data_IF_647755953303
#
_entry.id   IF_647755953303
#
_cell.length_a   1.000
_cell.length_b   1.000
_cell.length_c   1.000
_cell.angle_alpha   90.00
_cell.angle_beta   90.00
_cell.angle_gamma   90.00
#
_symmetry.space_group_name_H-M   'P 1'
#
loop_
_entity.id
_entity.type
_entity.pdbx_description
1 polymer ?
#
# COMPACT_ATOMS: atom_id res chain seq x y z
N UNK A 1 -8.43 -5.50 -29.61
CA UNK A 1 -8.92 -4.09 -29.58
C UNK A 1 -8.83 -3.31 -28.06
N UNK A 2 -9.40 -4.52 -27.52
CA UNK A 2 -9.37 -4.73 -26.10
C UNK A 2 -7.99 -4.79 -25.09
N UNK A 3 -6.36 -5.65 -25.83
CA UNK A 3 -5.70 -5.32 -25.10
C UNK A 3 -5.05 -4.11 -25.38
N UNK A 4 -5.39 -3.31 -26.27
CA UNK A 4 -4.70 -1.88 -26.54
C UNK A 4 -5.06 -1.12 -25.81
N UNK A 5 -6.72 -1.68 -25.42
CA UNK A 5 -7.46 -0.43 -24.52
C UNK A 5 -6.57 -0.59 -22.58
N UNK A 6 -6.34 -2.12 -22.66
CA UNK A 6 -5.62 -2.49 -21.07
C UNK A 6 -4.46 -1.91 -21.28
N UNK A 7 -3.69 -1.73 -22.42
CA UNK A 7 -2.19 -1.18 -22.04
C UNK A 7 -2.61 0.36 -21.97
N UNK A 8 -3.31 0.91 -22.31
CA UNK A 8 -3.05 2.00 -22.33
C UNK A 8 -4.01 2.39 -20.95
N UNK A 9 -4.81 2.07 -20.25
CA UNK A 9 -5.24 2.23 -19.40
C UNK A 9 -4.42 1.78 -18.02
N UNK A 10 -3.65 0.70 -18.14
CA UNK A 10 -2.43 0.54 -17.47
C UNK A 10 -1.53 1.76 -17.55
N UNK A 11 -0.93 2.18 -18.51
CA UNK A 11 -0.06 3.17 -18.87
C UNK A 11 -0.69 4.50 -18.30
N UNK A 12 -1.96 5.20 -18.16
CA UNK A 12 -2.40 5.93 -17.73
C UNK A 12 -2.47 5.84 -15.63
N UNK A 13 -2.66 4.78 -15.30
CA UNK A 13 -2.40 3.98 -13.98
C UNK A 13 -0.97 4.63 -13.48
N UNK A 14 -0.26 3.90 -14.67
CA UNK A 14 0.90 3.81 -14.25
C UNK A 14 1.42 6.00 -13.95
N UNK A 15 1.19 6.49 -14.64
CA UNK A 15 1.37 8.13 -14.61
C UNK A 15 0.31 8.62 -13.70
N UNK A 16 -0.71 7.86 -12.78
CA UNK A 16 -1.20 8.83 -11.56
C UNK A 16 -0.56 7.79 -10.30
N UNK A 17 0.22 6.96 -10.76
CA UNK A 17 1.06 6.21 -9.59
C UNK A 17 2.56 7.23 -9.42
N UNK A 18 2.81 7.47 -10.81
CA UNK A 18 4.30 8.33 -10.75
C UNK A 18 4.06 9.74 -10.26
N UNK A 19 2.97 10.35 -10.66
CA UNK A 19 2.43 12.02 -9.92
C UNK A 19 2.50 11.34 -8.41
N UNK A 20 1.64 10.75 -7.77
CA UNK A 20 1.43 10.10 -6.96
C UNK A 20 2.44 10.05 -5.99
N UNK A 21 3.49 9.38 -6.60
CA UNK A 21 4.87 9.25 -5.57
C UNK A 21 5.63 10.44 -5.94
N UNK A 22 6.02 11.06 -6.73
CA UNK A 22 6.82 12.20 -6.61
C UNK A 22 6.44 13.43 -5.96
N UNK A 23 5.18 13.76 -5.77
CA UNK A 23 4.32 14.62 -5.10
C UNK A 23 4.09 13.74 -3.43
N UNK A 24 4.09 13.25 -3.58
CA UNK A 24 3.94 12.85 -1.98
C UNK A 24 4.69 13.96 -0.88
N UNK A 25 6.01 13.98 -0.85
CA UNK A 25 6.82 14.25 0.29
C UNK A 25 6.54 15.64 -0.21
N UNK A 26 6.79 16.72 -1.23
CA UNK A 26 6.47 18.16 -1.37
C UNK A 26 5.34 18.53 -1.11
N UNK A 27 3.71 17.53 -0.99
CA UNK A 27 2.57 17.33 -0.73
C UNK A 27 2.43 17.56 1.09
N UNK A 28 3.52 16.42 1.75
CA UNK A 28 3.57 16.24 2.99
C UNK A 28 4.10 17.53 3.82
N UNK A 29 5.30 17.57 2.96
CA UNK A 29 5.90 18.76 3.81
C UNK A 29 5.01 19.99 3.89
N UNK A 30 4.23 20.15 2.94
CA UNK A 30 3.65 21.92 2.89
C UNK A 30 2.60 21.87 3.55
N UNK A 31 1.59 20.79 3.74
CA UNK A 31 0.49 20.05 4.87
C UNK A 31 1.26 20.43 6.36
N UNK A 32 2.16 19.74 6.77
CA UNK A 32 2.95 20.23 7.87
C UNK A 32 3.09 21.77 8.43
N UNK A 33 3.72 22.29 7.28
CA UNK A 33 3.95 23.60 7.47
C UNK A 33 2.95 24.56 7.55
N UNK A 34 2.04 23.95 6.48
CA UNK A 34 0.59 25.23 6.88
C UNK A 34 -0.24 24.79 8.31
N UNK A 35 -0.16 23.63 8.94
CA UNK A 35 -0.34 22.98 10.19
C UNK A 35 0.16 23.43 10.95
N UNK A 36 1.55 24.16 10.79
CA UNK A 36 2.40 24.68 12.12
C UNK A 36 2.02 26.17 11.76
N UNK A 37 1.85 26.99 11.22
CA UNK A 37 1.20 27.94 10.67
C UNK A 37 0.14 28.42 10.85
N UNK A 38 -0.70 27.52 10.84
CA UNK A 38 -1.93 27.61 11.66
C UNK A 38 -2.37 27.61 13.43
N UNK A 39 -0.95 26.42 13.59
CA UNK A 39 -1.12 26.66 15.49
C UNK A 39 -0.26 27.85 15.95
N UNK A 40 0.73 28.70 14.71
CA UNK A 40 1.62 28.95 15.71
C UNK A 40 1.42 30.59 14.24
N UNK A 41 0.46 31.14 14.90
CA UNK A 41 0.45 32.82 13.74
C UNK A 41 1.20 33.54 13.80
N UNK A 42 1.98 33.53 15.43
CA UNK A 42 2.83 34.43 15.01
C UNK A 42 3.98 34.28 14.88
N UNK A 43 4.35 32.85 14.77
CA UNK A 43 6.27 32.59 14.68
C UNK A 43 5.89 31.70 13.56
N UNK A 44 5.94 32.47 12.26
CA UNK A 44 5.82 31.88 10.97
C UNK A 44 7.60 31.86 10.14
N UNK A 45 7.86 30.32 10.15
CA UNK A 45 8.89 30.31 9.88
C UNK A 45 9.17 30.31 9.22
N UNK A 46 10.46 30.66 8.25
CA UNK A 46 10.33 30.93 6.83
C UNK A 46 10.65 28.86 5.99
N UNK A 47 9.75 28.55 5.22
CA UNK A 47 9.63 27.61 4.64
C UNK A 47 10.76 27.17 3.83
N UNK A 48 12.13 26.31 4.15
CA UNK A 48 12.38 25.64 3.40
C UNK A 48 12.71 23.98 3.01
N UNK A 49 12.08 23.85 1.65
CA UNK A 49 12.03 22.74 1.77
C UNK A 49 13.27 21.81 1.15
N UNK A 50 14.50 22.13 1.16
CA UNK A 50 15.67 22.04 1.06
C UNK A 50 16.65 20.97 2.28
N UNK A 51 15.96 22.05 3.28
CA UNK A 51 16.45 21.60 4.42
C UNK A 51 15.75 21.32 5.37
N UNK A 52 14.67 20.00 4.72
CA UNK A 52 13.64 18.98 5.46
C UNK A 52 14.28 17.93 5.73
N UNK A 53 14.42 17.14 6.61
CA UNK A 53 14.96 16.06 7.40
C UNK A 53 14.77 15.06 6.31
N UNK A 54 13.25 14.92 5.41
CA UNK A 54 12.90 14.02 4.75
C UNK A 54 12.15 14.48 3.14
N UNK A 55 13.51 14.10 2.39
CA UNK A 55 13.66 14.68 1.04
C UNK A 55 13.25 14.03 -0.05
N UNK A 56 12.41 14.30 -0.94
CA UNK A 56 12.18 13.77 -1.98
C UNK A 56 12.99 13.32 -3.29
N UNK A 57 12.60 11.53 -2.97
CA UNK A 57 14.40 10.89 -3.79
C UNK A 57 13.17 11.36 -5.54
N UNK A 58 14.10 11.35 -6.34
CA UNK A 58 14.11 11.42 -7.87
C UNK A 58 12.77 10.09 -8.06
N UNK A 59 12.25 9.87 -7.97
CA UNK A 59 11.27 8.97 -8.91
C UNK A 59 11.87 8.69 -10.60
N UNK A 60 12.00 7.71 -10.78
CA UNK A 60 12.68 7.52 -12.18
C UNK A 60 11.74 7.60 -13.47
N UNK A 61 11.90 7.64 -14.71
CA UNK A 61 11.44 8.00 -15.81
C UNK A 61 9.74 8.33 -15.79
N UNK A 62 8.97 8.83 -16.07
CA UNK A 62 7.58 8.51 -16.36
C UNK A 62 6.88 7.53 -17.14
N UNK A 63 8.19 7.53 -18.29
CA UNK A 63 7.55 6.60 -19.61
C UNK A 63 7.81 4.53 -18.98
N UNK A 64 8.70 4.95 -17.85
CA UNK A 64 8.91 3.16 -17.36
C UNK A 64 8.12 2.83 -16.42
N UNK A 65 7.18 3.79 -15.46
CA UNK A 65 5.91 3.32 -15.34
C UNK A 65 5.01 3.17 -16.34
N UNK A 66 4.64 3.73 -16.81
CA UNK A 66 3.69 3.57 -18.37
C UNK A 66 3.87 2.72 -19.08
N UNK A 67 5.12 2.33 -19.58
CA UNK A 67 5.08 0.59 -19.95
C UNK A 67 5.18 -0.15 -19.23
N UNK A 68 5.42 -0.36 -17.62
CA UNK A 68 5.55 -1.23 -16.73
C UNK A 68 4.22 -1.68 -16.35
N UNK A 69 3.24 -0.62 -15.73
CA UNK A 69 2.01 -0.93 -16.10
C UNK A 69 0.90 -0.89 -16.85
N UNK A 70 1.68 -0.35 -17.98
CA UNK A 70 0.31 -1.23 -19.36
C UNK A 70 0.99 -2.15 -19.49
N UNK A 71 2.23 -2.79 -19.97
CA UNK A 71 2.15 -4.32 -19.92
C UNK A 71 1.73 -5.15 -18.68
N UNK A 72 1.91 -4.81 -17.81
CA UNK A 72 1.25 -5.85 -16.26
C UNK A 72 -0.27 -5.55 -16.70
N UNK A 73 -1.17 -4.40 -17.23
CA UNK A 73 -2.31 -4.69 -17.42
C UNK A 73 -2.67 -6.02 -18.74
N UNK A 74 -1.94 -5.41 -19.70
CA UNK A 74 -2.09 -5.73 -20.70
C UNK A 74 -1.83 -7.51 -19.82
N UNK A 75 -0.85 -8.28 -19.58
CA UNK A 75 -0.57 -9.48 -19.64
C UNK A 75 -1.75 -9.82 -18.57
N UNK A 76 -2.21 -9.09 -17.51
CA UNK A 76 -3.18 -9.47 -16.67
C UNK A 76 -4.50 -10.18 -17.60
N UNK A 77 -4.84 -9.15 -18.65
CA UNK A 77 -6.64 -9.26 -19.52
C UNK A 77 -5.86 -10.47 -20.55
N UNK A 78 -4.85 -11.14 -20.80
CA UNK A 78 -4.58 -12.00 -21.37
C UNK A 78 -4.96 -13.47 -20.95
N UNK A 79 -4.54 -13.35 -19.42
CA UNK A 79 -4.87 -14.60 -18.73
C UNK A 79 -5.66 -14.92 -18.50
N UNK A 80 -6.51 -13.94 -17.96
CA UNK A 80 -7.95 -13.83 -17.26
C UNK A 80 -8.67 -13.22 -18.02
N UNK A 81 -9.14 -12.89 -18.93
CA UNK A 81 -9.90 -12.28 -20.57
C UNK A 81 -11.26 -12.17 -19.62
N UNK A 82 -11.53 -11.88 -18.20
CA UNK A 82 -12.53 -11.05 -17.70
C UNK A 82 -12.01 -9.45 -17.58
N UNK A 83 -13.35 -8.85 -17.88
CA UNK A 83 -12.72 -7.20 -18.45
C UNK A 83 -13.10 -6.15 -16.81
N UNK A 84 -13.72 -7.01 -16.48
CA UNK A 84 -13.98 -5.88 -15.07
C UNK A 84 -12.90 -6.84 -13.44
N UNK A 85 -12.84 -8.03 -13.55
CA UNK A 85 -12.23 -8.71 -12.67
C UNK A 85 -10.41 -7.96 -13.14
N UNK A 86 -10.09 -7.97 -14.33
CA UNK A 86 -8.74 -7.39 -14.74
C UNK A 86 -8.73 -6.41 -14.20
N UNK A 87 -9.56 -5.48 -14.34
CA UNK A 87 -9.51 -3.90 -13.93
C UNK A 87 -9.27 -3.62 -12.26
N UNK A 88 -10.33 -4.72 -11.76
CA UNK A 88 -10.47 -4.29 -10.48
C UNK A 88 -9.10 -5.29 -10.02
N UNK A 89 -8.54 -6.40 -10.26
CA UNK A 89 -6.76 -6.94 -9.71
C UNK A 89 -6.04 -5.81 -10.13
N UNK A 90 -5.81 -5.25 -11.33
CA UNK A 90 -4.58 -4.66 -11.79
C UNK A 90 -4.68 -3.07 -11.17
N UNK A 91 -5.91 -2.62 -10.57
CA UNK A 91 -5.71 -1.70 -9.76
C UNK A 91 -5.16 -2.26 -8.51
N UNK A 92 -5.67 -2.63 -7.98
CA UNK A 92 -5.62 -3.54 -6.40
C UNK A 92 -3.47 -3.49 -6.41
N UNK A 93 -3.17 -4.65 -7.21
CA UNK A 93 -1.55 -4.20 -7.67
C UNK A 93 -0.90 -3.12 -7.66
N UNK A 94 -1.60 -2.13 -8.30
CA UNK A 94 -1.44 -0.71 -8.72
C UNK A 94 -0.87 -0.04 -6.96
N UNK A 95 -2.01 -0.16 -6.61
CA UNK A 95 -1.98 0.28 -4.90
C UNK A 95 -1.15 -0.41 -4.16
N UNK A 96 -1.05 -1.71 -4.22
CA UNK A 96 -0.17 -2.41 -3.64
C UNK A 96 1.79 -1.63 -3.78
N UNK A 97 1.57 -1.73 -5.30
CA UNK A 97 2.93 -0.86 -5.51
C UNK A 97 3.11 0.39 -4.99
N UNK A 98 2.20 1.36 -5.32
CA UNK A 98 2.13 2.41 -4.79
C UNK A 98 2.68 2.49 -3.07
N UNK A 99 1.61 1.72 -2.50
CA UNK A 99 1.99 1.87 -0.74
C UNK A 99 3.47 0.77 -0.72
N UNK A 100 3.77 0.07 -0.89
CA UNK A 100 5.13 -0.66 -1.17
C UNK A 100 6.29 -0.15 -1.71
N UNK A 101 6.19 1.21 -2.49
CA UNK A 101 7.12 2.02 -2.69
C UNK A 101 7.57 3.15 -2.41
N UNK A 102 6.29 4.01 -1.74
CA UNK A 102 6.81 4.70 -0.87
C UNK A 102 6.96 4.43 0.94
N UNK A 103 6.55 3.16 1.62
CA UNK A 103 7.25 2.75 2.62
C UNK A 103 8.60 2.14 2.09
N UNK A 104 8.59 1.84 1.16
CA UNK A 104 10.57 1.28 1.09
C UNK A 104 11.61 2.51 1.19
N UNK A 105 10.94 3.64 0.59
CA UNK A 105 12.10 4.96 0.38
C UNK A 105 12.19 5.74 1.59
N UNK A 106 10.81 5.80 2.19
CA UNK A 106 10.35 6.79 2.98
C UNK A 106 10.13 6.04 4.74
N UNK A 107 9.24 5.18 4.30
CA UNK A 107 8.81 4.10 5.89
C UNK A 107 7.90 5.35 6.36
N UNK A 108 7.10 5.80 5.25
CA UNK A 108 6.03 6.63 5.66
C UNK A 108 4.24 5.76 4.41
N UNK A 109 3.48 5.28 5.59
CA UNK A 109 2.30 4.87 4.79
C UNK A 109 1.32 5.71 4.74
N UNK A 110 0.96 6.19 3.80
CA UNK A 110 -0.84 7.41 3.67
C UNK A 110 -1.60 6.82 4.20
N UNK A 111 -2.06 6.92 4.67
CA UNK A 111 -3.86 6.58 4.99
C UNK A 111 -4.46 6.49 3.75
N UNK A 112 -4.60 7.34 2.80
CA UNK A 112 -5.42 7.79 1.55
C UNK A 112 -5.35 6.48 0.66
N UNK A 113 -4.06 5.77 0.39
CA UNK A 113 -3.94 4.55 -0.81
C UNK A 113 -4.84 3.30 -0.26
N UNK A 114 -4.53 3.18 1.50
CA UNK A 114 -4.73 2.12 2.33
C UNK A 114 -6.39 2.10 1.91
N UNK A 115 -7.26 3.35 2.33
CA UNK A 115 -8.71 3.50 2.29
C UNK A 115 -9.28 3.16 0.72
N UNK A 116 -8.30 3.64 0.09
CA UNK A 116 -8.43 3.15 -1.88
C UNK A 116 -8.42 1.44 -1.80
N UNK A 117 -7.95 0.97 -1.08
CA UNK A 117 -7.84 -0.69 -0.72
C UNK A 117 -9.01 -0.78 -0.33
N UNK A 118 -8.99 -0.77 0.74
CA UNK A 118 -10.31 -1.13 1.50
C UNK A 118 -11.69 -0.93 0.75
N UNK A 119 -12.03 0.14 0.63
CA UNK A 119 -12.97 0.30 -0.83
C UNK A 119 -13.12 -0.73 -1.99
N UNK A 120 -11.95 -0.79 -2.39
CA UNK A 120 -11.90 -1.83 -3.87
C UNK A 120 -11.90 -3.26 -3.25
N UNK A 121 -11.43 -3.54 -2.04
CA UNK A 121 -12.02 -4.93 -1.32
C UNK A 121 -13.24 -5.13 -1.36
N UNK A 122 -13.83 -4.20 -0.62
CA UNK A 122 -15.34 -4.13 -0.07
C UNK A 122 -16.32 -4.42 -1.90
N UNK A 123 -15.70 -3.59 -3.01
CA UNK A 123 -16.39 -3.76 -4.30
C UNK A 123 -16.35 -4.81 -4.64
N UNK A 124 -14.64 -5.37 -4.91
CA UNK A 124 -14.53 -6.49 -5.04
C UNK A 124 -15.46 -8.01 -4.41
N UNK A 125 -15.47 -7.82 -3.28
CA UNK A 125 -16.63 -8.90 -2.92
C UNK A 125 -17.68 -8.73 -2.84
N UNK A 126 -18.48 -7.57 -3.34
CA UNK A 126 -19.78 -7.28 -3.56
C UNK A 126 -20.24 -7.32 -5.17
N UNK A 127 -19.16 -7.52 -6.09
CA UNK A 127 -19.07 -7.88 -7.64
C UNK A 127 -18.72 -9.52 -7.86
N UNK A 128 -18.86 -10.30 -6.54
CA UNK A 128 -17.98 -11.69 -6.19
C UNK A 128 -16.88 -11.93 -6.97
N UNK A 129 -15.59 -10.98 -7.19
CA UNK A 129 -14.89 -11.17 -7.36
C UNK A 129 -13.64 -11.89 -6.61
N UNK A 130 -13.94 -12.06 -5.46
CA UNK A 130 -13.69 -12.45 -4.29
C UNK A 130 -14.30 -14.00 -3.77
N UNK A 131 -13.49 -14.61 -3.04
CA UNK A 131 -14.00 -15.91 -2.27
C UNK A 131 -14.97 -15.31 -1.26
N UNK A 132 -15.17 -14.15 -0.70
CA UNK A 132 -15.57 -13.27 0.78
C UNK A 132 -16.86 -12.99 -0.12
N UNK A 133 -17.92 -13.24 1.04
CA UNK A 133 -19.41 -12.26 0.98
C UNK A 133 -18.64 -10.50 1.33
N UNK A 134 -19.75 -9.62 1.48
CA UNK A 134 -19.57 -8.88 1.86
C UNK A 134 -19.51 -8.18 3.15
N UNK A 135 -20.25 -9.23 4.21
CA UNK A 135 -20.08 -9.26 5.23
C UNK A 135 -18.73 -10.01 5.56
N UNK A 136 -18.46 -10.95 5.44
CA UNK A 136 -16.96 -11.77 5.70
C UNK A 136 -16.29 -10.92 5.31
N UNK A 137 -15.59 -10.15 3.88
CA UNK A 137 -14.65 -8.73 3.89
C UNK A 137 -14.59 -8.15 5.10
N UNK A 138 -15.63 -7.80 5.88
CA UNK A 138 -15.64 -6.26 6.47
C UNK A 138 -15.68 -7.01 7.92
N UNK A 139 -16.13 -8.20 8.04
CA UNK A 139 -15.50 -8.82 9.72
C UNK A 139 -13.84 -8.80 9.61
N UNK A 140 -13.42 -9.36 8.63
CA UNK A 140 -11.91 -9.77 8.56
C UNK A 140 -11.25 -8.55 8.15
N UNK A 141 -11.18 -7.57 7.44
CA UNK A 141 -11.47 -6.05 7.67
C UNK A 141 -11.20 -5.43 9.35
N UNK A 142 -11.51 -4.96 9.65
CA UNK A 142 -12.04 -4.91 11.20
C UNK A 142 -10.96 -6.00 11.94
N UNK A 143 -10.78 -7.40 11.72
CA UNK A 143 -9.99 -8.10 12.88
C UNK A 143 -8.84 -7.78 12.19
N UNK A 144 -8.33 -7.97 11.02
CA UNK A 144 -7.08 -7.07 11.02
C UNK A 144 -6.42 -6.30 11.08
N UNK A 145 -7.16 -5.10 11.23
CA UNK A 145 -7.19 -3.99 11.61
C UNK A 145 -6.87 -4.31 13.22
N UNK A 146 -7.79 -4.89 14.00
CA UNK A 146 -7.67 -5.04 15.16
C UNK A 146 -6.25 -5.72 16.04
N UNK A 147 -6.05 -6.71 15.22
CA UNK A 147 -4.74 -7.27 15.31
C UNK A 147 -3.83 -6.52 15.35
N UNK A 148 -3.62 -6.17 14.27
CA UNK A 148 -2.31 -4.96 13.96
C UNK A 148 -2.35 -4.06 15.03
N UNK A 149 -3.56 -2.72 15.04
CA UNK A 149 -3.67 -2.12 16.62
C UNK A 149 -3.32 -2.36 17.83
N UNK A 150 -3.78 -3.66 18.00
CA UNK A 150 -3.34 -4.32 19.59
C UNK A 150 -1.65 -4.61 19.21
N UNK A 151 -1.18 -4.91 18.30
CA UNK A 151 0.45 -5.49 18.23
C UNK A 151 1.48 -4.33 18.39
N UNK A 152 0.62 -2.99 17.40
CA UNK A 152 1.28 -1.68 17.68
C UNK A 152 1.32 -0.81 19.23
N UNK A 153 0.24 -0.99 20.03
CA UNK A 153 -0.22 -0.63 21.08
C UNK A 153 0.82 -1.72 22.04
N UNK A 154 0.74 -2.73 22.31
CA UNK A 154 1.31 -3.98 22.70
C UNK A 154 2.88 -3.81 23.08
N UNK A 155 3.65 -3.62 21.64
CA UNK A 155 4.64 -3.51 21.14
C UNK A 155 5.31 -1.79 22.18
N UNK A 156 4.61 -0.37 21.68
CA UNK A 156 4.88 0.53 22.54
C UNK A 156 4.46 0.32 23.66
N UNK A 157 3.93 -0.32 24.62
CA UNK A 157 3.91 -0.29 25.60
C UNK A 157 5.12 -1.51 26.70
N UNK A 158 5.32 -2.20 25.91
CA UNK A 158 6.38 -3.27 26.56
C UNK A 158 7.65 -3.09 25.72
N UNK A 159 8.63 -2.37 24.56
CA UNK A 159 9.45 -1.42 24.60
C UNK A 159 9.82 -0.29 24.27
N UNK A 160 8.61 0.71 25.03
CA UNK A 160 8.38 2.28 25.01
C UNK A 160 9.26 2.99 23.48
N UNK A 161 9.19 1.84 22.46
CA UNK A 161 9.39 2.77 21.21
C UNK A 161 8.27 2.00 20.10
N UNK A 162 8.00 2.72 19.12
CA UNK A 162 7.06 1.83 18.08
C UNK A 162 7.77 1.15 17.24
N UNK A 163 7.41 0.05 17.50
CA UNK A 163 8.05 -1.41 16.58
C UNK A 163 7.70 -1.47 15.15
N UNK A 164 5.97 -1.23 15.19
CA UNK A 164 5.62 -1.02 14.71
C UNK A 164 4.97 0.29 13.96
N UNK A 165 5.01 0.65 12.48
CA UNK A 165 4.29 1.90 11.97
C UNK A 165 3.37 2.23 12.36
N UNK A 166 2.42 3.10 12.44
CA UNK A 166 1.12 3.44 12.72
C UNK A 166 0.33 3.47 11.03
N UNK A 167 1.32 3.22 9.78
CA UNK A 167 0.02 3.10 8.56
C UNK A 167 0.29 1.88 8.51
N UNK A 168 0.66 0.73 9.05
CA UNK A 168 0.57 -0.67 8.90
C UNK A 168 -0.56 -1.17 9.58
N UNK A 169 -1.22 -0.92 10.00
CA UNK A 169 -2.72 -1.31 10.78
C UNK A 169 -3.85 -0.21 9.83
N UNK A 170 -3.60 0.93 9.14
CA UNK A 170 -4.40 1.02 7.64
C UNK A 170 -4.27 0.19 7.01
N UNK A 171 -2.89 -0.43 6.56
CA UNK A 171 -2.91 -1.48 5.34
C UNK A 171 -3.29 -2.38 6.13
N UNK A 172 -3.62 -3.23 7.03
CA UNK A 172 -3.85 -4.28 7.51
C UNK A 172 -5.60 -4.25 7.22
N UNK A 173 -6.30 -2.76 7.46
CA UNK A 173 -7.65 -2.65 7.37
C UNK A 173 -7.68 -3.48 5.70
N UNK A 174 -7.23 -2.47 4.71
CA UNK A 174 -6.98 -2.60 3.67
C UNK A 174 -7.09 -3.98 3.20
N UNK A 175 -5.95 -4.90 3.77
CA UNK A 175 -5.96 -5.94 2.92
C UNK A 175 -6.50 -7.43 3.47
N UNK A 176 -7.47 -6.99 4.98
CA UNK A 176 -8.35 -7.82 5.89
C UNK A 176 -9.55 -7.53 4.42
N UNK A 177 -9.77 -6.95 3.79
CA UNK A 177 -10.83 -6.98 2.79
C UNK A 177 -10.41 -8.03 1.65
N UNK A 178 -9.93 -8.59 1.36
CA UNK A 178 -9.07 -9.67 0.54
C UNK A 178 -8.81 -11.17 0.77
N UNK A 179 -8.68 -11.12 2.41
CA UNK A 179 -8.41 -12.50 2.75
C UNK A 179 -9.49 -12.63 4.02
N UNK A 180 -9.85 -14.11 4.45
CA UNK A 180 -10.79 -14.55 5.56
C UNK A 180 -9.54 -14.39 6.67
N UNK A 181 -10.33 -13.97 8.27
CA UNK A 181 -9.62 -14.17 9.13
C UNK A 181 -8.79 -15.38 9.75
N UNK A 182 -9.17 -16.73 9.30
CA UNK A 182 -8.69 -17.73 9.02
C UNK A 182 -7.00 -17.76 8.88
N UNK A 183 -7.27 -17.10 7.29
CA UNK A 183 -5.72 -16.82 6.95
C UNK A 183 -4.62 -15.50 7.39
N UNK A 184 -5.71 -15.18 8.23
CA UNK A 184 -4.65 -13.95 9.04
C UNK A 184 -2.88 -14.38 9.53
N UNK A 185 -3.28 -15.74 10.31
CA UNK A 185 -1.92 -16.24 10.86
C UNK A 185 -0.83 -16.59 9.86
N UNK A 186 -1.53 -17.19 8.91
CA UNK A 186 -0.53 -17.12 7.85
C UNK A 186 -0.30 -16.22 7.11
N UNK A 187 -0.79 -15.14 6.23
CA UNK A 187 -0.46 -14.05 5.84
C UNK A 187 0.87 -13.71 7.03
N UNK A 188 0.39 -13.26 8.45
CA UNK A 188 1.43 -12.64 9.07
C UNK A 188 2.72 -13.45 9.35
N UNK A 189 2.84 -14.85 8.98
CA UNK A 189 3.94 -15.68 8.72
C UNK A 189 4.86 -15.33 8.11
N UNK A 190 4.21 -15.41 6.52
CA UNK A 190 4.69 -15.00 5.16
C UNK A 190 5.55 -13.63 5.74
N UNK A 191 4.67 -12.97 5.87
CA UNK A 191 5.10 -11.61 5.88
C UNK A 191 6.44 -11.44 6.98
N UNK A 192 6.35 -11.97 7.90
CA UNK A 192 7.48 -11.78 8.78
C UNK A 192 8.70 -12.83 8.24
N UNK A 193 8.46 -13.86 7.16
CA UNK A 193 9.46 -14.71 6.92
C UNK A 193 10.19 -14.32 6.05
N UNK A 194 9.28 -13.14 5.12
CA UNK A 194 9.87 -12.70 3.83
C UNK A 194 10.86 -11.08 4.47
N UNK A 195 10.09 -10.25 5.48
CA UNK A 195 11.44 -9.41 6.23
C UNK A 195 12.41 -10.07 7.26
N UNK A 196 12.43 -10.97 7.65
CA UNK A 196 13.71 -12.08 8.14
C UNK A 196 14.63 -12.25 7.15
N UNK A 197 14.18 -13.05 5.79
CA UNK A 197 15.32 -12.89 4.92
C UNK A 197 15.15 -11.90 4.08
N UNK A 198 15.05 -10.99 4.39
CA UNK A 198 15.50 -9.72 3.20
C UNK A 198 16.45 -8.61 4.31
N UNK A 199 16.17 -9.16 5.59
CA UNK A 199 16.78 -8.69 6.83
C UNK A 199 18.19 -9.61 6.81
N UNK A 200 18.63 -10.21 6.55
CA UNK A 200 19.91 -11.20 6.37
C UNK A 200 20.20 -11.11 5.10
N UNK A 201 19.51 -10.96 4.15
CA UNK A 201 20.23 -10.18 2.76
C UNK A 201 20.79 -8.67 3.01
N UNK A 202 20.32 -8.28 3.81
CA UNK A 202 20.07 -6.40 3.28
C UNK A 202 21.32 -5.76 4.83
N UNK A 203 21.16 -6.93 5.78
CA UNK A 203 22.14 -6.05 6.89
C UNK A 203 21.31 -4.74 7.17
N UNK A 204 20.39 -4.37 7.08
CA UNK A 204 19.68 -3.15 7.53
C UNK A 204 19.16 -3.15 9.08
N UNK A 205 19.30 -2.63 10.06
CA UNK A 205 18.97 -2.55 11.14
C UNK A 205 17.43 -2.19 11.57
N UNK A 206 16.65 -1.38 10.34
CA UNK A 206 15.33 -1.00 10.09
C UNK A 206 14.88 -1.47 8.70
N UNK A 207 13.81 -2.03 8.61
CA UNK A 207 13.48 -2.77 7.45
C UNK A 207 11.60 -1.95 6.98
N UNK A 208 11.31 -1.59 6.12
CA UNK A 208 10.16 -1.25 5.87
C UNK A 208 9.22 -2.20 5.78
N UNK A 209 8.14 -2.55 6.52
CA UNK A 209 7.10 -4.00 6.89
C UNK A 209 6.34 -3.67 5.67
N UNK A 210 5.40 -2.87 5.43
CA UNK A 210 4.39 -2.77 3.97
C UNK A 210 4.72 -3.49 2.87
N UNK A 211 5.93 -3.47 2.46
CA UNK A 211 6.43 -4.28 1.18
C UNK A 211 5.75 -5.61 1.30
N UNK A 212 6.17 -6.14 2.58
CA UNK A 212 6.31 -7.86 3.08
C UNK A 212 4.66 -8.05 3.42
N UNK A 213 4.06 -7.38 3.65
CA UNK A 213 2.44 -7.22 3.89
C UNK A 213 2.19 -7.50 2.39
N UNK A 214 2.59 -6.52 1.44
CA UNK A 214 1.62 -6.44 0.15
C UNK A 214 1.81 -7.79 -0.76
N UNK A 215 3.38 -8.09 -0.56
CA UNK A 215 3.91 -9.62 -0.93
C UNK A 215 3.28 -10.33 -0.54
N UNK A 216 3.12 -10.75 1.09
CA UNK A 216 2.27 -11.54 1.40
C UNK A 216 0.71 -11.51 1.14
N UNK A 217 0.12 -10.67 0.80
CA UNK A 217 -1.30 -10.63 0.41
C UNK A 217 -1.37 -11.67 -0.49
N UNK A 218 -0.59 -11.26 -1.82
CA UNK A 218 -0.54 -11.69 -3.30
C UNK A 218 -0.18 -13.52 -3.01
N UNK A 219 0.66 -13.62 -2.13
CA UNK A 219 1.34 -15.03 -1.80
C UNK A 219 0.03 -15.81 -1.32
N UNK A 220 -0.86 -15.24 -0.13
CA UNK A 220 -1.63 -15.69 1.10
C UNK A 220 -3.11 -15.80 0.02
N UNK A 221 -3.35 -15.16 -0.68
CA UNK A 221 -4.16 -15.34 -2.13
C UNK A 221 -4.24 -16.15 -2.99
N UNK A 222 -3.31 -16.51 -3.35
CA UNK A 222 -2.35 -17.53 -4.56
C UNK A 222 -2.92 -18.91 -4.04
N UNK A 223 -2.41 -18.68 -2.48
CA UNK A 223 -2.37 -20.24 -1.97
C UNK A 223 -3.88 -21.13 -1.56
N UNK A 224 -4.86 -19.63 -1.42
CA UNK A 224 -6.22 -20.02 -0.79
C UNK A 224 -7.00 -20.02 -1.56
N UNK A 225 -7.10 -19.65 -3.31
CA UNK A 225 -7.62 -19.47 -4.17
C UNK A 225 -7.51 -21.13 -5.04
#
# INVERSE_FOLDING_TARGET
MMIFAFFLLGGLAGIFAWFYIDRFIPNLQQEIYQNYVELYPENRPIFHSEKAAIQSQKCGHIFLYFLGFGLCFTVLYYFLQDELFTLWLAITLSLLFVISWLDWHYQLISPTPCLFLFFLGLFGAHQEFSILTLSQSLESAVSFFGVFYIIYHLSKWFYKKEALGRGDYWLALGIGTYLTIVHLPLFLFIACLLGIIVYWISGKPVLPFAPFLCLSLIITSAITL
#
